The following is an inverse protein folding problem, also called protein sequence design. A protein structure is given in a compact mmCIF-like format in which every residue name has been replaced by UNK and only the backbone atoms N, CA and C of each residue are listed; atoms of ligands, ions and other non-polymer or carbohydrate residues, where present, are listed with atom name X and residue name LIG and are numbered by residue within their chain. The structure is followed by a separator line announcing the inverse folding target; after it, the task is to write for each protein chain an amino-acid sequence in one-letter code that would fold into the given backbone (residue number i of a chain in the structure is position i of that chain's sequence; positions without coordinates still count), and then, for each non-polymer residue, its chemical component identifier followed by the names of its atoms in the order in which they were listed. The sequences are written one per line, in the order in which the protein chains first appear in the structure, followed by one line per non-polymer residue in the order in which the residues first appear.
data_IF_699568232333
#
_entry.id   IF_699568232333
#
_cell.length_a   1.000
_cell.length_b   1.000
_cell.length_c   1.000
_cell.angle_alpha   90.00
_cell.angle_beta   90.00
_cell.angle_gamma   90.00
#
_symmetry.space_group_name_H-M   'P 1'
#
loop_
_entity.id
_entity.type
_entity.pdbx_description
1 polymer ?
#
# COMPACT_ATOMS: atom_id res chain seq x y z
N UNK A 1 5.10 7.80 8.58
CA UNK A 1 5.19 8.31 7.51
C UNK A 1 5.30 6.98 5.77
N UNK A 2 5.77 6.10 6.14
CA UNK A 2 5.99 5.40 5.64
C UNK A 2 4.77 4.03 5.24
N UNK A 3 4.04 3.75 5.97
CA UNK A 3 2.98 2.76 5.71
C UNK A 3 1.55 3.99 5.17
N UNK A 4 1.94 5.39 5.60
CA UNK A 4 1.52 6.16 4.88
C UNK A 4 1.42 6.54 3.69
N UNK A 5 2.50 6.04 3.05
CA UNK A 5 2.67 6.54 1.40
C UNK A 5 2.02 4.80 0.80
N UNK A 6 2.57 3.55 1.35
CA UNK A 6 2.01 2.49 1.03
C UNK A 6 0.08 2.68 0.67
N UNK A 7 0.07 3.14 1.71
CA UNK A 7 -1.87 2.99 2.04
C UNK A 7 -2.78 4.50 1.22
N UNK A 8 -1.74 4.93 1.16
CA UNK A 8 -2.34 6.45 0.20
C UNK A 8 -2.61 5.76 -1.26
N UNK A 9 -1.75 5.07 -1.46
CA UNK A 9 -2.03 4.94 -3.11
C UNK A 9 -3.21 4.01 -2.72
N UNK A 10 -3.82 3.69 -2.21
CA UNK A 10 -5.18 2.08 -2.41
C UNK A 10 -5.52 3.26 -2.14
N UNK A 11 -6.12 4.18 -1.20
CA UNK A 11 -6.84 5.42 -1.34
C UNK A 11 -6.90 6.37 -2.28
N UNK A 12 -6.46 6.72 -3.02
CA UNK A 12 -6.29 7.42 -4.33
C UNK A 12 -7.33 6.84 -4.75
N UNK A 13 -7.52 5.39 -5.40
CA UNK A 13 -8.09 4.83 -6.68
C UNK A 13 -9.79 4.05 -6.25
N UNK A 14 -10.06 4.76 -5.17
CA UNK A 14 -11.31 3.43 -4.53
C UNK A 14 -12.44 4.43 -5.10
N UNK A 15 -13.57 3.97 -5.26
CA UNK A 15 -14.79 4.89 -5.91
C UNK A 15 -15.31 5.79 -4.62
N UNK A 16 -16.33 6.55 -5.04
CA UNK A 16 -16.37 7.63 -4.07
C UNK A 16 -17.67 6.80 -2.24
N UNK A 17 -17.92 5.95 -2.64
CA UNK A 17 -18.53 4.84 -1.54
C UNK A 17 -17.41 3.83 -1.49
N UNK A 18 -16.60 3.17 -2.23
CA UNK A 18 -15.46 2.88 -1.17
C UNK A 18 -15.25 3.46 -0.33
N UNK A 19 -14.67 4.62 -0.58
CA UNK A 19 -14.14 5.72 0.25
C UNK A 19 -14.91 5.81 2.00
N UNK A 20 -16.69 6.10 1.34
CA UNK A 20 -16.84 6.18 2.53
C UNK A 20 -17.30 5.55 3.19
N UNK A 21 -17.41 4.05 2.87
CA UNK A 21 -16.96 2.50 3.70
C UNK A 21 -15.64 2.32 4.24
N UNK A 22 -14.36 3.07 3.64
CA UNK A 22 -13.26 2.64 4.56
C UNK A 22 -13.19 3.94 5.83
N UNK A 23 -13.90 5.20 5.45
CA UNK A 23 -13.49 6.51 6.50
C UNK A 23 -14.10 5.35 7.46
N UNK A 24 -16.03 4.41 7.45
CA UNK A 24 -16.58 4.45 8.47
C UNK A 24 -15.78 3.20 9.03
N UNK A 25 -15.32 2.25 8.22
CA UNK A 25 -14.49 1.41 8.74
C UNK A 25 -13.22 1.83 9.78
N UNK A 26 -12.33 3.01 9.37
CA UNK A 26 -11.31 3.63 10.33
C UNK A 26 -11.69 3.68 11.13
N UNK A 27 -12.81 3.62 11.49
CA UNK A 27 -13.12 4.23 13.07
C UNK A 27 -14.01 2.87 13.83
N UNK A 28 -13.53 1.71 13.21
CA UNK A 28 -13.82 0.57 13.48
C UNK A 28 -12.42 -0.53 13.78
N UNK A 29 -11.22 0.39 13.30
CA UNK A 29 -9.83 -0.07 13.52
C UNK A 29 -9.78 -0.11 15.37
N UNK A 30 -8.85 -1.33 15.70
CA UNK A 30 -8.20 -1.34 16.78
C UNK A 30 -7.68 -0.47 17.13
N UNK A 31 -7.86 -0.07 19.16
CA UNK A 31 -7.07 1.35 19.22
C UNK A 31 -8.36 2.21 19.36
N UNK A 32 -9.51 2.40 18.26
CA UNK A 32 -10.59 3.62 18.97
C UNK A 32 -11.49 3.09 19.52
N UNK A 33 -12.27 3.96 20.23
CA UNK A 33 -12.37 3.33 21.74
C UNK A 33 -14.20 2.60 20.91
N UNK A 34 -14.57 3.04 20.04
CA UNK A 34 -15.65 2.11 19.37
C UNK A 34 -15.29 0.46 19.18
N UNK A 35 -14.29 0.66 18.67
CA UNK A 35 -13.60 -0.33 18.92
C UNK A 35 -13.41 -1.30 19.58
N UNK A 36 -13.00 -0.83 20.80
CA UNK A 36 -12.89 -1.46 22.03
C UNK A 36 -14.54 -1.87 22.61
N UNK A 37 -15.42 -0.87 22.87
CA UNK A 37 -16.65 -1.33 22.83
C UNK A 37 -17.68 -2.24 22.42
N UNK A 38 -16.88 -2.21 20.69
CA UNK A 38 -17.26 -3.78 20.00
C UNK A 38 -16.72 -5.19 20.39
N UNK A 39 -15.26 -5.10 20.59
CA UNK A 39 -14.31 -5.91 21.29
C UNK A 39 -14.99 -6.68 22.77
N UNK A 40 -15.65 -5.11 23.30
CA UNK A 40 -16.16 -5.87 24.54
C UNK A 40 -17.13 -6.57 24.75
N UNK A 41 -18.40 -6.04 23.63
CA UNK A 41 -19.40 -6.78 23.34
C UNK A 41 -19.45 -8.18 22.89
N UNK A 42 -18.01 -8.35 21.88
CA UNK A 42 -17.68 -9.95 21.40
C UNK A 42 -17.30 -11.05 23.06
N UNK A 43 -16.64 -10.32 23.64
CA UNK A 43 -16.08 -10.75 24.80
C UNK A 43 -16.72 -11.38 26.04
N UNK A 44 -18.22 -10.93 25.93
CA UNK A 44 -19.06 -11.09 27.00
C UNK A 44 -20.03 -12.25 25.78
N UNK A 45 -19.88 -12.59 24.62
CA UNK A 45 -20.61 -12.85 24.21
C UNK A 45 -22.58 -12.21 23.70
N UNK A 46 -22.47 -10.93 24.15
CA UNK A 46 -23.65 -10.36 23.93
C UNK A 46 -23.64 -9.80 22.35
N UNK A 47 -24.90 -9.62 21.61
CA UNK A 47 -24.88 -9.55 20.10
C UNK A 47 -25.24 -7.69 20.87
N UNK A 48 -25.45 -6.93 19.20
CA UNK A 48 -25.31 -5.67 19.23
C UNK A 48 -25.91 -4.88 18.06
N UNK A 49 -26.78 -4.43 17.63
CA UNK A 49 -27.31 -3.21 16.73
C UNK A 49 -27.08 -1.52 17.05
N UNK A 50 -25.80 -1.36 16.07
CA UNK A 50 -25.56 0.42 16.21
C UNK A 50 -25.58 1.20 15.23
N UNK A 51 -26.13 1.75 15.14
CA UNK A 51 -26.68 3.03 14.23
C UNK A 51 -25.71 4.02 14.28
N UNK A 52 -24.64 4.76 13.46
CA UNK A 52 -23.92 5.55 13.72
C UNK A 52 -24.30 6.88 12.64
N UNK A 53 -24.68 8.22 13.52
CA UNK A 53 -25.67 9.06 12.67
C UNK A 53 -26.85 9.23 13.00
N UNK A 54 -27.52 10.13 13.79
CA UNK A 54 -28.75 10.40 13.89
C UNK A 54 -29.02 11.63 13.40
N UNK A 55 -30.52 11.57 12.67
CA UNK A 55 -30.75 12.70 11.78
C UNK A 55 -32.50 12.26 11.71
N UNK A 56 -33.40 12.74 10.80
CA UNK A 56 -34.81 12.81 10.75
C UNK A 56 -34.70 11.21 10.10
N UNK A 57 -34.36 10.54 9.59
CA UNK A 57 -34.55 9.45 8.59
C UNK A 57 -34.26 8.40 9.53
N UNK A 58 -33.16 8.51 10.42
CA UNK A 58 -32.78 7.59 11.21
C UNK A 58 -34.32 7.64 12.54
N UNK A 59 -34.18 8.89 12.71
CA UNK A 59 -35.35 9.25 14.20
C UNK A 59 -36.71 8.86 13.87
N UNK A 60 -37.14 8.97 12.13
CA UNK A 60 -38.80 8.38 11.68
C UNK A 60 -39.09 6.58 11.69
N UNK A 61 -37.73 6.14 11.64
CA UNK A 61 -37.43 4.30 11.93
C UNK A 61 -37.51 3.75 13.29
N UNK A 62 -36.82 5.09 14.40
CA UNK A 62 -36.99 4.44 15.43
C UNK A 62 -38.08 4.17 16.39
N UNK A 63 -38.10 3.17 16.70
CA UNK A 63 -39.63 3.23 17.68
C UNK A 63 -39.15 2.78 19.47
N UNK A 64 -39.85 2.80 20.13
CA UNK A 64 -39.37 3.08 21.73
C UNK A 64 -38.02 3.24 22.06
N UNK A 65 -37.75 2.71 23.21
CA UNK A 65 -36.36 2.89 23.80
C UNK A 65 -36.48 4.17 24.83
N UNK A 66 -34.74 4.41 24.50
CA UNK A 66 -34.76 5.92 25.93
C UNK A 66 -33.90 6.87 24.87
N UNK A 67 -34.28 8.02 25.30
CA UNK A 67 -33.33 9.27 24.86
C UNK A 67 -32.49 9.16 25.99
N UNK A 68 -31.15 9.22 25.87
CA UNK A 68 -30.18 9.36 26.88
C UNK A 68 -29.10 10.61 26.54
N UNK A 69 -29.04 11.15 25.32
CA UNK A 69 -28.02 11.95 24.49
C UNK A 69 -26.78 12.33 26.16
N UNK A 70 -26.07 10.92 25.94
CA UNK A 70 -24.50 10.93 26.94
C UNK A 70 -23.81 11.07 25.92
N UNK A 71 -22.38 11.24 26.65
CA UNK A 71 -20.73 11.18 26.12
C UNK A 71 -20.89 9.56 25.67
N UNK A 72 -20.18 9.40 24.85
CA UNK A 72 -19.86 7.83 24.23
C UNK A 72 -18.61 7.52 25.44
N UNK A 73 -18.87 5.87 25.76
CA UNK A 73 -17.83 5.53 25.88
C UNK A 73 -17.39 3.58 25.93
N UNK A 74 -16.81 3.19 25.76
CA UNK A 74 -16.57 1.85 25.52
C UNK A 74 -17.28 1.11 26.61
N UNK A 75 -17.29 1.29 28.07
CA UNK A 75 -17.78 0.90 28.51
C UNK A 75 -19.50 1.09 28.42
N UNK A 76 -19.92 1.97 28.70
CA UNK A 76 -21.45 2.46 27.85
C UNK A 76 -22.12 1.56 27.16
N UNK A 77 -21.26 1.97 25.78
CA UNK A 77 -21.80 1.06 24.53
C UNK A 77 -21.80 -0.46 25.40
N UNK A 78 -21.07 -0.77 25.71
CA UNK A 78 -20.91 -2.41 25.99
C UNK A 78 -22.44 -2.44 27.05
N UNK A 79 -22.44 -1.99 28.30
CA UNK A 79 -23.62 -2.13 28.94
C UNK A 79 -24.92 -1.92 28.73
N UNK A 80 -25.17 -0.67 27.36
CA UNK A 80 -26.20 -0.69 26.98
C UNK A 80 -26.60 -1.84 25.86
N UNK A 81 -25.78 -2.07 25.43
CA UNK A 81 -25.64 -3.38 24.38
C UNK A 81 -26.29 -5.07 25.01
N UNK A 82 -25.96 -4.81 26.47
CA UNK A 82 -26.76 -5.74 27.07
C UNK A 82 -28.73 -5.82 27.46
N UNK A 83 -29.34 -4.94 27.04
CA UNK A 83 -30.70 -5.01 26.50
C UNK A 83 -31.03 -5.04 24.91
N UNK A 84 -32.39 -5.04 24.45
CA UNK A 84 -32.67 -5.91 23.86
C UNK A 84 -32.72 -4.06 22.34
N UNK A 85 -32.74 -4.22 21.77
CA UNK A 85 -33.07 -3.16 20.36
C UNK A 85 -31.41 -2.82 19.82
N UNK A 86 -31.48 -1.95 19.31
CA UNK A 86 -30.05 -1.03 18.80
C UNK A 86 -30.14 0.55 19.49
N UNK A 87 -28.45 0.78 19.60
CA UNK A 87 -28.30 1.83 19.90
C UNK A 87 -27.59 2.72 19.18
N UNK A 88 -28.36 4.04 19.05
CA UNK A 88 -27.89 5.35 17.98
C UNK A 88 -26.63 6.23 18.50
N UNK A 89 -25.93 6.27 17.95
CA UNK A 89 -24.42 7.37 18.22
C UNK A 89 -24.82 8.77 17.26
N UNK A 90 -24.20 9.61 17.63
CA UNK A 90 -23.65 10.68 17.06
C UNK A 90 -23.05 10.38 15.52
N UNK A 91 -23.03 11.10 14.42
CA UNK A 91 -22.34 11.07 13.54
C UNK A 91 -20.83 10.78 13.60
N UNK A 92 -20.00 11.45 14.32
CA UNK A 92 -18.25 11.40 14.97
C UNK A 92 -18.90 10.30 16.00
N UNK A 93 -19.79 9.86 16.96
CA UNK A 93 -19.83 8.78 17.38
C UNK A 93 -18.86 9.14 19.03
N UNK A 94 -19.26 10.52 19.32
CA UNK A 94 -18.36 11.10 20.39
C UNK A 94 -20.19 11.00 21.66
N UNK A 95 -21.11 10.53 21.07
CA UNK A 95 -22.21 10.79 22.06
C UNK A 95 -23.22 9.15 21.74
N UNK A 96 -23.63 9.30 22.66
CA UNK A 96 -24.71 8.39 22.68
C UNK A 96 -26.43 8.73 22.82
N UNK A 97 -27.42 8.92 21.52
CA UNK A 97 -28.37 9.58 21.69
C UNK A 97 -29.78 8.69 22.06
N UNK A 98 -29.29 7.72 21.99
CA UNK A 98 -30.73 6.76 22.21
C UNK A 98 -30.26 5.10 22.12
N UNK A 99 -30.81 4.47 22.94
CA UNK A 99 -30.45 3.21 23.69
C UNK A 99 -31.61 1.97 23.60
N UNK A 100 -31.94 0.88 23.48
CA UNK A 100 -32.95 -0.13 23.50
C UNK A 100 -34.01 -0.01 22.32
N UNK A 101 -33.63 1.44 21.24
CA UNK A 101 -34.86 1.43 20.39
C UNK A 101 -34.87 0.03 19.19
N UNK A 102 -35.86 0.26 18.78
CA UNK A 102 -37.04 -0.76 17.63
C UNK A 102 -36.56 -0.28 16.64
N UNK A 103 -35.53 -0.32 15.70
CA UNK A 103 -35.41 -0.11 14.72
C UNK A 103 -36.66 -1.03 13.36
N UNK A 104 -37.48 -0.11 13.00
CA UNK A 104 -38.38 -0.34 11.85
C UNK A 104 -38.26 -0.18 10.58
N UNK A 105 -37.02 -0.83 10.02
CA UNK A 105 -36.81 0.29 8.17
C UNK A 105 -38.19 -0.45 7.45
N UNK A 106 -38.14 -0.16 6.20
CA UNK A 106 -39.16 -0.59 5.16
C UNK A 106 -38.78 -2.27 5.11
N UNK A 107 -39.91 -3.02 5.46
CA UNK A 107 -39.83 -4.07 4.97
C UNK A 107 -39.72 -4.62 3.54
N UNK A 108 -40.07 -3.93 2.44
CA UNK A 108 -40.06 -4.32 0.75
C UNK A 108 -38.34 -4.05 0.63
N UNK A 109 -37.50 -3.03 1.47
CA UNK A 109 -36.16 -3.08 1.26
C UNK A 109 -35.38 -4.62 0.33
N UNK A 110 -34.62 -4.55 -0.26
CA UNK A 110 -34.22 -6.63 -0.42
C UNK A 110 -32.98 -6.53 0.88
N UNK A 111 -32.98 -8.01 0.87
CA UNK A 111 -31.84 -8.29 2.29
C UNK A 111 -31.09 -9.67 1.94
N UNK A 112 -30.12 -9.65 2.04
CA UNK A 112 -29.38 -11.52 1.81
C UNK A 112 -28.98 -12.01 3.53
N UNK A 113 -29.81 -11.23 3.90
CA UNK A 113 -28.66 -11.72 5.82
C UNK A 113 -29.95 -12.56 6.49
N UNK A 114 -30.38 -13.45 6.93
CA UNK A 114 -30.80 -14.92 7.77
C UNK A 114 -31.72 -13.63 8.55
N UNK A 115 -30.49 -13.45 9.72
CA UNK A 115 -30.85 -12.95 11.46
C UNK A 115 -31.67 -11.49 10.90
N UNK A 116 -32.89 -11.99 11.97
CA UNK A 116 -33.69 -10.29 12.06
C UNK A 116 -32.62 -9.39 12.32
N UNK A 117 -31.57 -9.05 13.65
CA UNK A 117 -30.46 -8.10 13.48
C UNK A 117 -30.44 -7.78 12.63
N UNK A 118 -29.40 -8.82 11.94
CA UNK A 118 -29.07 -8.23 10.39
C UNK A 118 -29.63 -7.52 9.24
N UNK A 119 -30.89 -8.37 9.05
CA UNK A 119 -31.88 -7.96 8.37
C UNK A 119 -32.47 -6.20 8.78
N UNK A 120 -32.19 -6.09 9.49
CA UNK A 120 -32.41 -4.74 10.36
C UNK A 120 -31.48 -3.95 10.21
N UNK A 121 -30.61 -4.55 10.32
CA UNK A 121 -29.41 -3.43 10.40
C UNK A 121 -28.80 -3.20 8.66
N UNK A 122 -28.80 -4.29 7.69
CA UNK A 122 -28.67 -4.14 6.29
C UNK A 122 -29.96 -3.29 5.73
N UNK A 123 -31.46 -2.98 5.98
CA UNK A 123 -32.27 -2.20 5.59
C UNK A 123 -32.33 -0.92 6.10
N UNK A 124 -32.06 -0.78 7.40
CA UNK A 124 -31.73 0.45 8.17
C UNK A 124 -30.38 1.03 7.39
N UNK A 125 -29.42 0.45 7.22
CA UNK A 125 -28.22 1.26 6.29
C UNK A 125 -28.73 1.37 4.93
N UNK A 126 -29.41 1.08 4.43
CA UNK A 126 -30.29 0.72 2.84
C UNK A 126 -30.90 2.55 2.75
N UNK A 127 -31.81 1.84 3.76
CA UNK A 127 -33.07 3.59 3.89
C UNK A 127 -32.24 4.46 4.66
N UNK A 128 -31.42 4.51 5.07
CA UNK A 128 -31.09 6.10 6.14
C UNK A 128 -29.52 6.36 5.00
N UNK A 129 -28.96 5.85 4.49
CA UNK A 129 -27.88 5.54 4.11
C UNK A 129 -26.68 5.92 5.31
N UNK A 130 -27.25 5.73 6.73
CA UNK A 130 -26.18 5.60 7.56
C UNK A 130 -25.54 4.66 8.22
N UNK A 131 -24.26 4.47 8.39
CA UNK A 131 -23.38 3.40 8.94
C UNK A 131 -23.91 2.41 10.11
N UNK A 132 -24.49 1.10 9.39
CA UNK A 132 -25.20 -0.08 10.79
C UNK A 132 -23.95 -1.01 11.19
N UNK A 133 -23.66 -1.18 12.48
CA UNK A 133 -22.98 -2.39 12.78
C UNK A 133 -24.19 -3.03 13.04
N UNK A 134 -23.69 -4.69 12.83
CA UNK A 134 -24.19 -5.56 13.78
C UNK A 134 -23.34 -6.70 13.97
N UNK A 135 -23.35 -6.82 15.55
CA UNK A 135 -22.57 -7.91 16.29
C UNK A 135 -23.12 -9.16 16.36
N UNK A 136 -22.99 -10.20 15.86
CA UNK A 136 -23.25 -11.72 15.90
C UNK A 136 -23.07 -12.40 17.17
N UNK A 137 -24.33 -12.37 18.24
CA UNK A 137 -23.86 -13.02 19.41
C UNK A 137 -23.39 -14.86 19.39
N UNK A 138 -23.78 -15.55 18.34
CA UNK A 138 -23.53 -16.51 17.82
C UNK A 138 -21.79 -16.84 17.57
N UNK A 139 -22.29 -16.16 16.83
CA UNK A 139 -20.97 -16.22 15.31
C UNK A 139 -19.89 -15.18 15.94
N UNK A 140 -19.70 -14.27 16.59
CA UNK A 140 -18.71 -13.93 17.01
C UNK A 140 -18.32 -12.36 15.93
N UNK A 141 -18.96 -12.34 14.73
CA UNK A 141 -19.15 -11.75 13.29
C UNK A 141 -19.71 -10.08 14.13
N UNK A 142 -18.69 -9.12 13.54
CA UNK A 142 -19.16 -7.99 13.25
C UNK A 142 -19.01 -7.36 11.74
N UNK A 143 -20.57 -7.05 11.44
CA UNK A 143 -20.87 -6.39 9.95
C UNK A 143 -21.23 -5.21 10.08
N UNK A 144 -20.63 -4.73 8.87
CA UNK A 144 -20.72 -3.05 8.83
C UNK A 144 -21.21 -3.10 7.68
N UNK A 145 -22.95 -2.52 7.46
CA UNK A 145 -23.44 -1.80 6.55
C UNK A 145 -23.47 -0.42 6.00
N UNK A 146 -23.12 0.03 5.14
CA UNK A 146 -23.56 1.55 4.41
C UNK A 146 -24.29 1.78 3.51
N UNK A 147 -25.58 2.08 2.92
CA UNK A 147 -26.23 1.53 2.21
C UNK A 147 -26.26 0.33 1.30
N UNK A 148 -25.52 0.47 -0.12
CA UNK A 148 -25.40 -1.21 -0.63
C UNK A 148 -24.41 -1.60 -0.19
N UNK A 149 -23.42 -1.38 0.33
CA UNK A 149 -22.00 -1.98 1.00
C UNK A 149 -22.49 -2.96 2.22
N UNK A 150 -21.39 -3.78 1.88
CA UNK A 150 -21.58 -4.76 3.24
C UNK A 150 -20.02 -4.99 3.41
N UNK A 151 -19.53 -4.99 4.72
CA UNK A 151 -18.12 -5.38 4.74
C UNK A 151 -17.92 -6.23 6.46
N UNK A 152 -17.50 -7.30 6.54
CA UNK A 152 -17.17 -8.36 8.04
C UNK A 152 -15.25 -7.14 8.30
N UNK A 153 -16.03 -7.17 9.81
CA UNK A 153 -15.14 -6.33 10.22
C UNK A 153 -14.33 -8.02 10.69
N UNK A 154 -12.97 -8.09 10.07
CA UNK A 154 -11.93 -9.23 10.58
C UNK A 154 -11.49 -9.06 12.09
N UNK A 155 -11.22 -10.28 12.97
CA UNK A 155 -10.29 -10.20 14.31
C UNK A 155 -9.27 -9.60 13.96
N UNK A 156 -8.68 -9.06 14.72
CA UNK A 156 -6.86 -8.55 14.68
C UNK A 156 -6.06 -9.87 14.63
N UNK A 157 -6.83 -11.01 15.43
CA UNK A 157 -5.85 -12.36 14.94
C UNK A 157 -5.90 -13.09 13.95
N UNK A 158 -6.84 -12.45 13.08
CA UNK A 158 -7.21 -13.28 11.60
C UNK A 158 -6.05 -12.39 10.80
N UNK A 159 -6.57 -11.15 10.58
CA UNK A 159 -5.54 -10.20 9.74
C UNK A 159 -3.65 -10.10 10.05
N UNK A 160 -3.46 -10.57 11.34
CA UNK A 160 -2.25 -10.63 11.60
C UNK A 160 -1.68 -12.21 11.45
N UNK A 161 -2.42 -13.49 11.48
CA UNK A 161 -1.81 -14.80 10.81
C UNK A 161 -1.58 -14.54 9.26
N UNK A 162 -2.42 -13.37 8.58
CA UNK A 162 -2.35 -13.57 7.26
C UNK A 162 -1.12 -12.53 6.65
N UNK A 163 -1.15 -11.06 7.51
CA UNK A 163 0.28 -10.56 7.41
C UNK A 163 1.39 -11.07 7.60
N UNK A 164 1.36 -11.77 8.60
CA UNK A 164 2.64 -12.93 9.13
C UNK A 164 3.34 -13.56 7.58
N UNK A 165 2.03 -14.08 7.39
CA UNK A 165 2.19 -15.16 6.38
C UNK A 165 2.54 -14.17 4.58
N UNK A 166 2.17 -13.16 4.32
CA UNK A 166 2.68 -12.26 3.89
C UNK A 166 4.28 -11.83 4.03
N UNK A 167 4.56 -11.10 5.22
CA UNK A 167 5.82 -10.89 5.61
C UNK A 167 7.13 -12.06 4.97
N UNK A 168 6.46 -13.30 5.52
CA UNK A 168 7.39 -14.60 5.27
C UNK A 168 7.78 -14.43 3.91
N UNK A 169 6.56 -14.41 2.31
CA UNK A 169 6.56 -14.53 1.01
C UNK A 169 7.64 -13.12 0.93
N UNK A 170 7.34 -11.75 1.59
CA UNK A 170 8.39 -10.54 0.96
C UNK A 170 9.61 -10.97 1.34
N UNK A 171 9.88 -11.68 2.64
CA UNK A 171 11.26 -11.71 2.76
C UNK A 171 11.66 -12.38 1.59
N UNK A 172 11.09 -13.74 1.89
CA UNK A 172 11.89 -14.36 -0.13
C UNK A 172 11.60 -13.55 -1.41
N UNK A 173 10.92 -12.85 -1.13
CA UNK A 173 11.09 -11.93 -2.51
C UNK A 173 12.30 -11.21 -2.21
N UNK A 174 12.71 -10.26 -0.86
CA UNK A 174 13.49 -9.01 -0.67
C UNK A 174 15.29 -10.24 -0.49
N UNK A 175 14.94 -11.32 -0.53
CA UNK A 175 16.38 -12.12 -0.83
C UNK A 175 16.50 -12.44 -2.18
N UNK A 176 15.76 -12.92 -3.16
CA UNK A 176 15.56 -13.12 -4.67
C UNK A 176 16.10 -11.51 -5.32
N UNK A 177 15.47 -10.81 -4.49
CA UNK A 177 15.85 -9.21 -4.98
C UNK A 177 16.99 -8.89 -4.98
N UNK A 178 17.62 -9.28 -3.82
CA UNK A 178 19.53 -8.61 -3.66
C UNK A 178 20.34 -9.71 -4.79
N UNK A 179 19.76 -11.69 -4.70
CA UNK A 179 20.51 -12.06 -5.47
C UNK A 179 20.45 -11.70 -6.96
N UNK A 180 19.44 -11.16 -7.18
CA UNK A 180 19.18 -10.42 -9.18
C UNK A 180 19.92 -9.32 -8.87
N UNK A 181 19.94 -8.80 -8.26
CA UNK A 181 20.81 -7.32 -8.37
C UNK A 181 22.35 -7.28 -8.65
N UNK A 182 22.33 -8.23 -7.54
CA UNK A 182 24.00 -8.62 -7.50
C UNK A 182 24.52 -9.55 -8.69
N UNK A 183 23.49 -10.09 -9.06
CA UNK A 183 23.84 -10.27 -10.29
C UNK A 183 23.59 -9.92 -11.92
N UNK A 184 22.86 -8.65 -11.55
CA UNK A 184 22.66 -7.74 -12.41
C UNK A 184 23.84 -6.65 -12.56
N UNK A 185 24.38 -6.50 -11.68
CA UNK A 185 25.57 -5.39 -11.44
C UNK A 185 26.89 -6.44 -11.85
N UNK A 186 27.02 -7.43 -11.87
CA UNK A 186 28.03 -8.29 -11.88
C UNK A 186 27.93 -8.56 -13.91
N UNK A 187 27.04 -8.53 -14.62
CA UNK A 187 26.38 -8.77 -16.05
C UNK A 187 27.04 -7.48 -16.66
N UNK A 188 26.19 -6.20 -15.74
CA UNK A 188 26.63 -4.62 -15.96
C UNK A 188 27.97 -4.35 -16.33
N UNK A 189 28.88 -5.17 -15.25
CA UNK A 189 30.43 -4.95 -15.31
C UNK A 189 30.92 -5.27 -16.29
N UNK A 190 30.88 -6.74 -16.33
CA UNK A 190 31.04 -7.32 -17.73
C UNK A 190 30.25 -6.84 -19.22
N UNK A 191 29.75 -5.60 -19.45
CA UNK A 191 29.40 -5.46 -20.32
C UNK A 191 28.39 -6.25 -21.04
N UNK A 192 27.81 -7.28 -20.54
CA UNK A 192 27.24 -8.15 -21.71
C UNK A 192 25.82 -8.32 -20.96
N UNK A 193 25.30 -7.51 -20.19
CA UNK A 193 23.65 -7.16 -19.64
C UNK A 193 22.85 -7.22 -20.96
N UNK A 194 21.47 -8.21 -19.96
CA UNK A 194 20.93 -8.31 -21.67
C UNK A 194 19.16 -7.69 -21.01
N UNK A 195 18.05 -7.43 -21.39
CA UNK A 195 17.26 -6.56 -21.13
C UNK A 195 16.72 -7.67 -20.23
N UNK A 196 16.32 -9.11 -20.50
CA UNK A 196 16.29 -10.03 -19.80
C UNK A 196 16.74 -10.08 -18.04
N UNK A 197 17.92 -9.57 -18.08
CA UNK A 197 19.06 -9.38 -16.70
C UNK A 197 17.59 -8.07 -16.29
N UNK A 198 17.31 -7.00 -16.72
CA UNK A 198 17.33 -5.94 -16.06
C UNK A 198 15.69 -6.37 -16.18
N UNK A 199 15.05 -6.68 -16.63
CA UNK A 199 13.01 -7.08 -16.34
C UNK A 199 13.28 -8.24 -15.45
N UNK A 200 14.13 -8.95 -15.01
CA UNK A 200 14.41 -10.09 -13.93
C UNK A 200 14.16 -9.52 -12.72
N UNK A 201 15.47 -7.99 -12.40
CA UNK A 201 14.91 -7.66 -10.89
C UNK A 201 13.87 -6.15 -11.12
N UNK A 202 13.66 -6.06 -12.12
CA UNK A 202 12.47 -4.88 -12.15
C UNK A 202 10.79 -6.13 -11.72
N UNK A 203 10.84 -6.75 -12.26
CA UNK A 203 9.76 -8.23 -12.33
C UNK A 203 9.57 -8.68 -10.56
N UNK A 204 10.79 -8.65 -9.58
CA UNK A 204 11.06 -9.17 -8.17
C UNK A 204 10.46 -7.67 -7.44
N UNK A 205 10.69 -6.32 -8.62
CA UNK A 205 10.61 -5.08 -7.45
C UNK A 205 9.42 -5.09 -7.55
N UNK A 206 8.31 -5.29 -8.55
CA UNK A 206 7.13 -5.20 -8.55
C UNK A 206 6.56 -6.38 -7.78
N UNK A 207 6.54 -7.57 -7.78
CA UNK A 207 6.10 -8.57 -6.70
C UNK A 207 6.56 -7.68 -4.89
N UNK A 208 7.91 -7.50 -5.13
CA UNK A 208 7.70 -7.01 -3.34
C UNK A 208 6.90 -5.77 -3.44
N UNK A 209 6.99 -4.51 -4.16
CA UNK A 209 5.96 -3.49 -3.97
C UNK A 209 4.64 -3.92 -4.13
N UNK A 210 3.60 -4.76 -4.82
CA UNK A 210 2.44 -5.08 -4.82
C UNK A 210 1.86 -5.67 -2.79
N UNK A 211 2.73 -6.50 -3.11
CA UNK A 211 2.93 -7.54 -1.53
C UNK A 211 2.92 -6.57 -0.59
N UNK A 212 4.12 -5.60 -0.24
CA UNK A 212 4.23 -4.48 0.45
C UNK A 212 2.67 -3.60 0.91
N UNK A 213 2.23 -3.48 -0.37
CA UNK A 213 0.91 -2.41 -0.26
C UNK A 213 -0.41 -3.31 0.27
N UNK A 214 -0.23 -4.57 -0.38
CA UNK A 214 -1.31 -5.38 0.54
C UNK A 214 -1.01 -5.37 1.70
N UNK A 215 0.01 -5.81 2.38
CA UNK A 215 0.62 -5.81 3.78
C UNK A 215 0.11 -4.65 4.53
N UNK A 216 0.39 -3.48 3.65
CA UNK A 216 0.17 -1.99 4.43
C UNK A 216 -1.06 -1.73 4.60
N UNK A 217 -2.42 -2.23 3.56
CA UNK A 217 -3.60 -1.89 3.72
C UNK A 217 -4.16 -2.54 4.95
N UNK A 218 -3.91 -4.32 5.43
CA UNK A 218 -4.04 -5.09 6.48
C UNK A 218 -3.72 -4.48 7.94
N UNK A 219 -2.59 -3.84 7.50
CA UNK A 219 -1.58 -2.90 8.95
C UNK A 219 -2.95 -2.01 9.24
N UNK A 220 -3.01 -1.28 8.18
CA UNK A 220 -4.63 -0.27 8.70
C UNK A 220 -5.37 -0.58 9.17
N UNK A 221 -6.33 -1.55 9.13
CA UNK A 221 -7.39 -2.37 9.24
C UNK A 221 -6.90 -2.92 10.79
N UNK A 222 -5.38 -3.27 11.03
CA UNK A 222 -4.96 -3.41 12.60
C UNK A 222 -4.74 -2.75 13.54
N UNK A 223 -5.10 -0.96 12.97
CA UNK A 223 -4.49 0.16 14.18
C UNK A 223 -3.48 -0.01 14.54
N UNK A 224 -3.58 -0.11 15.79
CA UNK A 224 -2.84 -0.39 17.45
C UNK A 224 -2.09 -1.09 17.18
N UNK A 225 -2.46 -2.50 16.91
CA UNK A 225 -2.31 -3.88 17.09
C UNK A 225 -1.54 -4.06 16.04
N UNK A 226 -0.94 -3.11 14.50
CA UNK A 226 -0.42 -3.40 13.51
C UNK A 226 1.11 -2.98 13.75
N UNK A 227 1.51 -2.12 14.75
CA UNK A 227 2.76 -1.84 15.59
C UNK A 227 3.73 -2.45 15.13
N UNK A 228 3.25 -3.88 15.50
CA UNK A 228 5.09 -4.62 15.66
C UNK A 228 5.21 -4.93 14.10
N UNK A 229 4.30 -5.41 12.98
CA UNK A 229 4.18 -6.02 11.76
C UNK A 229 4.87 -4.79 10.54
N UNK A 230 4.30 -3.36 11.31
CA UNK A 230 4.52 -2.19 10.15
C UNK A 230 6.33 -2.04 10.74
N UNK A 231 6.68 -2.45 11.86
CA UNK A 231 7.69 -1.73 11.71
C UNK A 231 8.96 -2.89 11.04
N UNK A 232 8.83 -4.48 10.75
CA UNK A 232 9.05 -5.92 10.12
C UNK A 232 8.78 -5.06 8.29
N UNK A 233 7.70 -4.61 8.39
CA UNK A 233 7.72 -4.20 6.51
C UNK A 233 8.35 -3.55 6.38
N UNK A 234 8.66 -1.88 7.12
CA UNK A 234 9.43 -1.20 6.56
C UNK A 234 10.54 -1.50 6.36
N UNK A 235 11.13 -2.00 7.43
CA UNK A 235 12.91 -2.73 7.38
C UNK A 235 12.89 -3.66 6.30
N UNK A 236 11.80 -4.86 5.69
CA UNK A 236 12.14 -5.32 4.69
C UNK A 236 12.06 -4.52 3.31
N UNK A 237 10.97 -3.48 3.24
CA UNK A 237 10.44 -2.82 2.08
C UNK A 237 11.67 -1.75 1.83
N UNK A 238 12.58 -1.00 3.26
CA UNK A 238 13.54 -0.29 3.20
C UNK A 238 13.73 0.74 1.62
N UNK A 239 14.87 0.73 1.03
CA UNK A 239 15.23 1.01 -0.12
C UNK A 239 14.75 0.65 -1.36
N UNK A 240 13.87 0.03 -1.26
CA UNK A 240 13.83 -0.59 -2.77
C UNK A 240 12.92 -0.14 -3.75
N UNK A 241 11.99 1.09 -3.02
CA UNK A 241 11.49 2.08 -4.49
C UNK A 241 12.46 3.07 -4.68
N UNK A 242 13.53 3.45 -4.10
CA UNK A 242 14.81 3.91 -4.87
C UNK A 242 15.35 3.22 -5.91
N UNK A 243 15.38 2.42 -5.46
CA UNK A 243 16.20 0.94 -6.48
C UNK A 243 14.96 0.81 -7.83
N UNK A 244 13.81 0.81 -7.45
CA UNK A 244 12.97 0.58 -8.70
C UNK A 244 13.24 1.63 -9.58
N UNK A 245 13.16 3.26 -9.17
CA UNK A 245 13.59 4.54 -9.71
C UNK A 245 14.74 4.68 -10.43
N UNK A 246 16.03 3.52 -10.04
CA UNK A 246 17.54 3.98 -10.45
C UNK A 246 17.26 2.90 -11.57
N UNK A 247 17.08 1.34 -11.21
CA UNK A 247 17.03 0.88 -12.50
C UNK A 247 16.14 0.88 -13.78
N UNK A 248 15.22 1.80 -13.44
CA UNK A 248 14.39 2.32 -14.38
C UNK A 248 15.12 3.55 -15.27
N UNK A 249 15.65 4.39 -14.22
CA UNK A 249 16.55 5.22 -15.03
C UNK A 249 17.84 4.89 -15.91
N UNK A 250 18.85 3.80 -15.55
CA UNK A 250 19.31 3.10 -16.06
C UNK A 250 18.80 2.71 -16.84
N UNK A 251 17.95 2.44 -17.72
CA UNK A 251 17.49 1.23 -18.92
C UNK A 251 16.43 2.12 -19.32
N UNK A 252 15.79 3.21 -19.18
CA UNK A 252 14.36 3.51 -20.25
C UNK A 252 14.92 4.30 -21.50
N UNK A 253 14.23 3.50 -22.56
CA UNK A 253 14.17 3.45 -24.03
C UNK A 253 13.26 5.00 -24.27
N UNK A 254 13.44 6.29 -24.83
CA UNK A 254 12.45 6.91 -25.36
C UNK A 254 13.06 8.54 -25.22
N UNK A 255 12.74 9.49 -25.80
CA UNK A 255 13.86 10.55 -26.39
C UNK A 255 14.38 11.68 -25.52
N UNK A 256 15.17 10.95 -24.79
CA UNK A 256 16.73 11.84 -23.88
C UNK A 256 17.11 12.31 -25.50
N UNK A 257 16.36 12.89 -26.60
CA UNK A 257 17.40 13.32 -27.33
C UNK A 257 17.32 15.55 -26.32
N UNK A 258 18.29 15.47 -25.85
CA UNK A 258 19.04 16.43 -25.54
C UNK A 258 18.17 17.35 -24.61
N UNK A 259 17.29 17.90 -24.14
CA UNK A 259 16.25 18.44 -22.87
C UNK A 259 16.57 17.53 -21.53
N UNK A 260 17.16 18.15 -20.96
CA UNK A 260 17.70 18.40 -19.39
C UNK A 260 16.72 17.73 -18.60
N UNK A 261 17.51 17.82 -17.35
CA UNK A 261 16.89 16.33 -16.18
C UNK A 261 15.97 16.45 -15.72
N UNK A 262 15.12 17.39 -15.74
CA UNK A 262 13.45 17.69 -15.49
C UNK A 262 12.75 15.98 -16.50
N UNK A 263 12.64 16.13 -18.21
CA UNK A 263 12.16 15.20 -18.29
C UNK A 263 12.63 13.96 -18.32
N UNK A 264 13.85 13.27 -17.85
CA UNK A 264 14.26 11.68 -17.12
C UNK A 264 13.49 11.71 -16.11
N UNK A 265 13.14 12.91 -15.29
CA UNK A 265 12.60 12.45 -14.10
C UNK A 265 11.23 12.24 -14.08
N UNK A 266 10.13 13.11 -15.11
CA UNK A 266 8.93 13.04 -15.76
C UNK A 266 8.58 11.43 -16.21
N UNK A 267 9.62 10.98 -17.65
CA UNK A 267 9.64 9.91 -18.02
C UNK A 267 10.01 8.36 -17.01
N UNK A 268 10.89 8.62 -16.18
CA UNK A 268 10.81 7.78 -15.10
C UNK A 268 9.52 7.69 -14.47
N UNK A 269 8.96 8.43 -14.08
CA UNK A 269 7.61 8.77 -13.49
C UNK A 269 6.76 7.72 -14.29
N UNK A 270 6.45 8.23 -14.73
CA UNK A 270 5.60 7.52 -16.05
C UNK A 270 5.82 6.26 -16.15
N UNK A 271 6.91 5.69 -16.29
CA UNK A 271 7.39 4.26 -16.80
C UNK A 271 6.64 3.72 -15.57
N UNK A 272 7.24 4.19 -14.08
CA UNK A 272 6.79 3.63 -12.70
C UNK A 272 5.96 3.14 -12.44
N UNK A 273 4.95 4.28 -13.06
CA UNK A 273 3.19 4.33 -13.11
C UNK A 273 2.72 3.33 -13.83
N UNK A 274 3.65 3.00 -15.01
CA UNK A 274 3.08 2.27 -15.98
C UNK A 274 3.05 1.16 -15.60
N UNK A 275 4.29 0.30 -14.95
CA UNK A 275 4.71 -0.75 -14.36
C UNK A 275 3.82 -1.25 -13.09
N UNK A 276 3.13 0.20 -12.53
CA UNK A 276 2.45 -0.14 -11.33
C UNK A 276 0.77 -0.81 -11.63
N UNK A 277 0.89 0.38 -12.76
CA UNK A 277 -0.72 -0.65 -13.13
C UNK A 277 -1.07 -1.93 -14.10
N UNK A 278 0.19 -2.46 -14.29
CA UNK A 278 0.46 -3.71 -15.16
C UNK A 278 -0.90 -4.63 -14.45
N UNK A 279 -1.48 -5.68 -14.59
CA UNK A 279 -2.21 -6.62 -14.06
C UNK A 279 -1.35 -7.38 -13.99
N UNK A 280 -1.74 -8.27 -12.42
CA UNK A 280 -0.64 -9.78 -11.93
C UNK A 280 -0.62 -10.24 -12.84
N UNK A 281 -1.59 -10.67 -13.50
CA UNK A 281 -1.36 -12.39 -14.97
C UNK A 281 -0.39 -11.33 -15.72
N UNK A 282 -0.35 -10.54 -15.65
CA UNK A 282 0.84 -10.04 -17.20
C UNK A 282 2.26 -10.06 -16.72
N UNK A 283 2.64 -9.86 -15.20
CA UNK A 283 4.03 -10.37 -14.78
C UNK A 283 3.98 -11.76 -15.04
N UNK A 284 3.38 -12.58 -15.09
CA UNK A 284 4.09 -14.22 -15.47
C UNK A 284 4.55 -14.21 -16.49
N UNK A 285 4.70 -13.14 -17.62
CA UNK A 285 5.47 -13.07 -18.92
C UNK A 285 6.61 -11.94 -18.67
N UNK A 286 7.89 -12.06 -18.47
CA UNK A 286 8.56 -11.45 -18.80
C UNK A 286 8.48 -10.31 -19.54
N UNK A 287 8.56 -10.30 -20.41
CA UNK A 287 8.20 -9.32 -21.92
C UNK A 287 7.22 -8.19 -22.20
N UNK A 288 6.43 -8.31 -20.71
CA UNK A 288 4.76 -7.13 -20.88
C UNK A 288 5.95 -6.18 -19.87
N UNK A 289 6.93 -6.87 -19.32
CA UNK A 289 7.57 -5.27 -18.55
C UNK A 289 8.14 -4.47 -19.06
N UNK A 290 8.75 -4.97 -20.17
CA UNK A 290 9.41 -3.92 -21.71
C UNK A 290 8.81 -3.18 -22.26
N UNK A 291 7.44 -2.91 -22.21
CA UNK A 291 6.96 -1.72 -22.92
C UNK A 291 7.01 -0.38 -22.04
N UNK A 292 7.01 -0.41 -20.56
CA UNK A 292 7.04 0.42 -19.81
C UNK A 292 8.44 1.56 -19.93
N UNK A 293 9.27 0.32 -20.32
CA UNK A 293 10.77 0.83 -20.34
C UNK A 293 11.16 1.65 -22.02
N UNK A 294 9.89 1.72 -22.56
CA UNK A 294 10.14 2.19 -24.52
C UNK A 294 10.79 0.73 -25.16
N UNK A 295 11.37 -0.92 -24.80
CA UNK A 295 11.05 -1.76 -25.57
C UNK A 295 9.42 -2.45 -26.19
N UNK A 296 9.94 -3.14 -27.64
CA UNK A 296 8.86 -3.97 -27.31
C UNK A 296 8.79 -5.33 -26.47
N UNK A 297 7.13 -5.24 -26.24
CA UNK A 297 6.94 -6.03 -25.64
C UNK A 297 6.76 -7.94 -26.16
N UNK A 298 7.74 -8.22 -26.74
CA UNK A 298 8.53 -9.39 -27.85
C UNK A 298 9.21 -10.30 -26.93
N UNK A 299 8.97 -11.59 -27.30
CA UNK A 299 9.94 -12.41 -26.49
C UNK A 299 11.38 -12.28 -27.34
N UNK A 300 11.67 -11.97 -28.41
CA UNK A 300 12.97 -11.61 -28.96
C UNK A 300 13.43 -10.46 -28.80
N UNK A 301 12.84 -9.49 -28.09
CA UNK A 301 13.45 -8.01 -27.32
C UNK A 301 13.97 -8.05 -25.96
N UNK A 302 14.08 -9.91 -25.21
CA UNK A 302 14.74 -9.98 -24.17
C UNK A 302 16.23 -10.47 -24.13
N UNK A 303 16.18 -10.92 -25.11
CA UNK A 303 18.30 -10.89 -25.52
C UNK A 303 18.55 -9.90 -26.32
N UNK A 304 18.08 -8.62 -26.12
CA UNK A 304 18.54 -7.43 -26.23
C UNK A 304 19.74 -6.85 -25.65
N UNK A 305 21.05 -6.99 -26.06
CA UNK A 305 21.91 -6.17 -25.14
C UNK A 305 21.36 -4.92 -24.59
N UNK A 306 21.98 -4.41 -23.34
CA UNK A 306 21.63 -3.23 -23.37
C UNK A 306 22.61 -2.64 -21.99
N UNK A 307 23.02 -1.03 -22.11
CA UNK A 307 23.73 -0.83 -21.34
C UNK A 307 23.19 0.06 -19.85
N UNK A 308 23.58 0.45 -18.62
CA UNK A 308 22.92 0.89 -17.92
C UNK A 308 23.66 1.90 -17.89
N UNK A 309 22.91 3.67 -17.92
CA UNK A 309 23.38 4.65 -17.68
C UNK A 309 24.46 4.86 -16.60
N UNK A 310 24.05 4.26 -15.23
CA UNK A 310 25.15 4.15 -14.33
C UNK A 310 24.42 4.96 -12.85
N UNK A 311 23.23 5.25 -13.11
CA UNK A 311 22.32 6.08 -11.94
C UNK A 311 22.23 5.27 -10.77
N UNK A 312 22.55 3.58 -10.90
CA UNK A 312 22.09 2.78 -10.00
C UNK A 312 23.63 2.79 -8.80
N UNK A 313 24.52 2.68 -10.25
CA UNK A 313 26.07 2.13 -9.72
C UNK A 313 26.27 3.07 -9.13
N UNK A 314 26.46 4.53 -8.73
CA UNK A 314 26.82 5.34 -8.81
C UNK A 314 26.10 6.09 -7.46
N UNK A 315 25.10 5.68 -7.30
CA UNK A 315 23.89 6.11 -6.07
C UNK A 315 24.49 5.00 -4.70
N UNK A 316 24.96 3.51 -4.90
CA UNK A 316 25.61 2.62 -4.15
C UNK A 316 26.81 3.01 -3.73
N UNK A 317 27.70 4.16 -4.44
CA UNK A 317 28.81 4.73 -3.79
C UNK A 317 28.77 5.89 -2.55
N UNK A 318 29.73 5.33 -1.54
CA UNK A 318 29.58 6.09 -0.59
C UNK A 318 29.86 7.30 -0.61
N UNK A 319 28.90 8.60 -0.33
CA UNK A 319 29.34 10.38 -0.34
C UNK A 319 28.93 10.88 -1.42
N UNK A 320 28.53 9.98 -2.23
CA UNK A 320 28.62 10.32 -3.78
C UNK A 320 26.96 11.25 -3.83
N UNK A 321 26.87 12.58 -3.86
CA UNK A 321 25.54 13.02 -3.94
C UNK A 321 24.68 12.68 -5.19
N UNK A 322 23.20 12.62 -4.84
CA UNK A 322 22.68 12.63 -6.27
C UNK A 322 22.59 13.38 -7.47
N UNK A 323 22.86 14.78 -7.13
CA UNK A 323 23.45 15.63 -8.09
C UNK A 323 24.85 15.67 -8.93
N UNK A 324 25.93 15.07 -7.92
CA UNK A 324 27.00 14.45 -8.57
C UNK A 324 27.02 13.28 -9.20
N UNK A 325 26.10 12.07 -8.99
CA UNK A 325 25.85 10.99 -9.62
C UNK A 325 24.90 11.38 -11.40
N UNK A 326 24.06 12.31 -11.21
CA UNK A 326 23.49 12.57 -12.23
C UNK A 326 24.53 13.32 -13.14
N UNK A 327 25.12 14.54 -12.69
CA UNK A 327 26.22 15.22 -13.53
C UNK A 327 27.12 14.41 -14.31
N UNK A 328 27.81 13.24 -13.82
CA UNK A 328 28.55 12.33 -13.89
C UNK A 328 28.07 11.34 -15.35
N UNK A 329 26.72 10.79 -15.02
CA UNK A 329 25.94 10.15 -16.08
C UNK A 329 25.31 10.67 -17.22
N UNK A 330 25.06 12.69 -17.18
CA UNK A 330 25.05 13.19 -17.90
C UNK A 330 25.73 13.49 -18.80
N UNK A 331 27.20 13.29 -18.69
CA UNK A 331 28.35 13.64 -18.82
C UNK A 331 28.94 12.34 -19.80
N UNK A 332 29.02 11.54 -19.46
CA UNK A 332 29.78 9.93 -19.42
C UNK A 332 28.30 9.08 -20.26
N UNK A 333 27.26 9.42 -20.62
CA UNK A 333 25.96 8.60 -20.76
C UNK A 333 25.98 7.03 -20.51
N UNK A 334 26.89 6.58 -20.22
CA UNK A 334 26.89 4.94 -19.72
C UNK A 334 28.15 4.55 -19.18
N UNK A 335 27.73 3.37 -18.28
CA UNK A 335 28.00 3.09 -17.03
C UNK A 335 29.76 2.85 -17.58
N UNK A 336 30.00 1.86 -18.62
CA UNK A 336 31.45 1.63 -19.47
C UNK A 336 32.00 2.90 -19.69
N UNK A 337 31.32 3.84 -20.35
CA UNK A 337 32.26 4.91 -20.56
C UNK A 337 32.80 5.30 -19.14
N UNK A 338 31.59 5.88 -17.88
CA UNK A 338 32.46 5.98 -16.74
C UNK A 338 33.28 4.95 -16.05
N UNK A 339 33.38 3.80 -16.65
CA UNK A 339 34.77 3.04 -15.95
C UNK A 339 35.96 3.69 -16.76
N UNK A 340 35.82 3.54 -18.13
CA UNK A 340 36.88 3.49 -18.81
C UNK A 340 37.58 5.05 -18.70
N UNK A 341 36.73 6.05 -18.39
CA UNK A 341 37.27 7.13 -17.70
C UNK A 341 38.41 7.94 -16.96
N UNK A 342 39.01 8.40 -17.12
CA UNK A 342 40.39 8.77 -16.54
C UNK A 342 39.76 10.01 -15.37
N UNK A 343 40.46 9.72 -14.04
CA UNK A 343 40.59 10.41 -13.13
C UNK A 343 40.39 12.35 -13.19
N UNK A 344 40.97 12.77 -14.23
CA UNK A 344 41.12 13.84 -15.08
C UNK A 344 39.73 14.29 -15.53
N UNK A 345 39.13 13.50 -16.40
CA UNK A 345 38.14 13.51 -17.02
C UNK A 345 36.60 13.52 -15.53
N UNK A 346 36.99 12.04 -15.24
CA UNK A 346 35.62 12.28 -13.35
C UNK A 346 35.83 13.77 -13.21
N UNK A 347 36.99 14.25 -12.74
CA UNK A 347 37.11 15.74 -12.07
C UNK A 347 36.70 16.78 -13.36
N UNK A 348 36.65 16.94 -14.28
CA UNK A 348 36.12 17.95 -15.25
C UNK A 348 34.52 18.01 -15.05
N UNK A 349 34.03 17.15 -14.67
CA UNK A 349 32.16 17.16 -14.82
C UNK A 349 31.93 18.35 -13.58
N UNK A 350 30.57 19.38 -14.22
CA UNK A 350 30.20 20.12 -13.19
C UNK A 350 30.10 19.79 -11.81
N UNK A 351 30.26 20.06 -10.72
CA UNK A 351 30.13 20.02 -9.45
C UNK A 351 30.78 18.73 -9.40
N UNK A 352 32.33 18.06 -10.15
CA UNK A 352 33.74 17.21 -9.78
C UNK A 352 34.60 18.18 -9.31
N UNK A 353 35.37 17.08 -8.06
CA UNK A 353 36.51 17.44 -7.93
C UNK A 353 37.62 16.26 -8.02
N UNK A 354 38.66 16.50 -7.62
CA UNK A 354 39.48 15.30 -7.30
C UNK A 354 39.25 14.21 -6.71
N UNK A 355 38.51 14.35 -5.79
CA UNK A 355 37.97 13.62 -4.35
C UNK A 355 36.83 12.83 -5.28
N UNK A 356 35.85 13.28 -5.41
CA UNK A 356 34.74 12.89 -6.09
C UNK A 356 35.08 11.56 -7.53
N UNK A 357 36.39 11.94 -7.90
CA UNK A 357 36.64 11.45 -9.26
C UNK A 357 37.53 10.14 -8.56
N UNK A 358 38.22 10.54 -7.45
CA UNK A 358 39.14 9.12 -7.05
C UNK A 358 38.38 8.47 -6.11
N UNK A 359 37.66 8.63 -5.83
CA UNK A 359 36.04 8.20 -5.26
C UNK A 359 35.57 7.26 -6.25
N UNK A 360 35.09 7.49 -7.18
CA UNK A 360 34.44 6.62 -8.26
C UNK A 360 35.03 5.77 -8.94
N UNK A 361 35.93 6.41 -9.30
CA UNK A 361 37.39 5.70 -10.01
C UNK A 361 37.77 4.06 -9.22
N UNK A 362 38.25 4.45 -7.58
CA UNK A 362 38.25 3.26 -7.00
C UNK A 362 36.75 2.25 -6.80
N UNK A 363 35.81 3.38 -6.43
CA UNK A 363 34.54 2.57 -5.73
C UNK A 363 34.15 1.94 -7.30
N UNK A 364 34.19 2.02 -8.47
CA UNK A 364 34.07 1.04 -9.77
C UNK A 364 35.12 0.18 -9.94
N UNK A 365 36.18 0.60 -9.69
CA UNK A 365 37.27 -0.70 -9.38
C UNK A 365 37.29 -2.06 -8.20
N UNK A 366 36.70 -1.24 -7.43
CA UNK A 366 36.39 -2.24 -6.16
C UNK A 366 35.07 -2.93 -6.26
N UNK A 367 34.33 -2.70 -7.26
CA UNK A 367 33.29 -3.67 -7.57
C UNK A 367 33.18 -4.61 -8.89
N UNK A 368 34.44 -3.87 -9.61
CA UNK A 368 34.52 -5.14 -10.62
C UNK A 368 35.41 -6.07 -10.28
N UNK A 369 36.18 -5.84 -8.92
CA UNK A 369 36.88 -6.81 -8.36
C UNK A 369 36.15 -8.13 -7.47
N UNK A 370 35.21 -7.73 -7.14
CA UNK A 370 34.30 -8.48 -6.46
C UNK A 370 33.29 -9.27 -6.57
#
# INVERSE_FOLDING_TARGET
MFVRHYGNVCARKARPTERRLSMNVARLVPGTELRDGIDRILKARTGALIVLGYDEAVEAICDGGFELDVEFSATRLRELSKMDGAVVLSADGSRIHRASVHLVPDPALPTGESGTRHKAAERTGRQTGRPVIAVSRSTGIVTVFAGPDRRVLQSSETILARVNQALTTLERYRTRLDATVRRLTAVELADVATLRDVLTVLHCLELVHRLAREIAGDIEELGVDGRQVALQLAELVGDTDELRKLVVADYLRGNATSDGSARLDEDVTAALHSLGELPELALLESANLAAPLGFPATVAALDTAVAPRGHRVLAGLPRVSRAQARALVTAFGALRALRDASTAELAAVDGGDAQLAARVHAGLAGLAAG
#
